data_IF_428504675597
#
_entry.id   IF_428504675597
#
_cell.length_a   1.000
_cell.length_b   1.000
_cell.length_c   1.000
_cell.angle_alpha   90.00
_cell.angle_beta   90.00
_cell.angle_gamma   90.00
#
_symmetry.space_group_name_H-M   'P 1'
#
loop_
_entity.id
_entity.type
_entity.pdbx_description
1 polymer ?
#
# COMPACT_ATOMS: atom_id res chain seq x y z
N UNK A 1 4.32 -12.12 -29.18
CA UNK A 1 3.79 -13.25 -29.50
C UNK A 1 3.36 -14.31 -28.38
N UNK A 2 1.98 -14.53 -28.07
CA UNK A 2 1.12 -15.53 -28.89
C UNK A 2 -0.20 -14.47 -28.77
N UNK A 3 -0.49 -13.57 -28.57
CA UNK A 3 -1.50 -12.64 -29.08
C UNK A 3 -3.24 -13.27 -28.02
N UNK A 4 -3.99 -13.01 -27.95
CA UNK A 4 -4.76 -13.56 -27.15
C UNK A 4 -5.57 -14.96 -27.16
N UNK A 5 -5.31 -15.60 -26.37
CA UNK A 5 -5.72 -17.00 -26.32
C UNK A 5 -6.94 -17.49 -25.06
N UNK A 6 -7.08 -18.21 -25.33
CA UNK A 6 -8.42 -18.86 -24.97
C UNK A 6 -8.16 -20.36 -24.26
N UNK A 7 -8.08 -20.45 -23.01
CA UNK A 7 -7.82 -21.59 -22.29
C UNK A 7 -9.18 -22.40 -21.56
N UNK A 8 -9.03 -23.81 -21.19
CA UNK A 8 -10.41 -24.24 -20.58
C UNK A 8 -9.11 -25.04 -19.50
N UNK A 9 -10.41 -25.11 -18.29
CA UNK A 9 -9.29 -25.91 -17.34
C UNK A 9 -10.68 -26.22 -16.47
N UNK A 10 -10.45 -27.56 -15.54
CA UNK A 10 -11.53 -27.82 -14.58
C UNK A 10 -11.79 -26.89 -13.80
N UNK A 11 -11.20 -26.21 -13.18
CA UNK A 11 -11.55 -24.92 -12.21
C UNK A 11 -10.39 -23.85 -12.23
N UNK A 12 -11.25 -22.54 -11.91
CA UNK A 12 -9.88 -21.54 -11.89
C UNK A 12 -9.79 -20.68 -10.25
N UNK A 13 -8.93 -20.15 -10.23
CA UNK A 13 -8.24 -19.73 -8.69
C UNK A 13 -7.67 -18.61 -8.72
N UNK A 14 -8.53 -17.26 -8.61
CA UNK A 14 -8.16 -16.01 -8.59
C UNK A 14 -7.59 -15.49 -7.65
N UNK A 15 -5.89 -15.62 -7.66
CA UNK A 15 -4.88 -15.44 -6.75
C UNK A 15 -4.34 -13.58 -7.53
N UNK A 16 -5.23 -12.69 -8.03
CA UNK A 16 -5.20 -11.62 -8.64
C UNK A 16 -4.83 -10.20 -7.40
N UNK A 17 -5.13 -10.79 -6.37
CA UNK A 17 -5.00 -9.08 -5.17
C UNK A 17 -6.00 -8.92 -5.37
N UNK A 18 -6.26 -7.65 -4.48
CA UNK A 18 -7.48 -6.71 -4.41
C UNK A 18 -8.47 -6.40 -5.45
N UNK A 19 -7.46 -6.78 -6.87
CA UNK A 19 -8.40 -5.35 -7.91
C UNK A 19 -8.62 -7.07 -8.78
N UNK A 20 -9.37 -8.01 -8.35
CA UNK A 20 -8.92 -9.44 -8.98
C UNK A 20 -9.77 -9.31 -10.08
N UNK A 21 -9.33 -9.10 -11.29
CA UNK A 21 -10.41 -9.69 -12.39
C UNK A 21 -11.31 -10.78 -12.61
N UNK A 22 -10.55 -12.09 -11.86
CA UNK A 22 -11.65 -13.27 -11.51
C UNK A 22 -12.70 -12.94 -10.59
N UNK A 23 -12.88 -12.15 -9.68
CA UNK A 23 -14.05 -11.83 -8.52
C UNK A 23 -14.60 -11.00 -9.33
N UNK A 24 -14.10 -9.60 -10.21
CA UNK A 24 -15.21 -9.26 -11.14
C UNK A 24 -16.26 -10.04 -12.36
N UNK A 25 -15.10 -10.62 -12.84
CA UNK A 25 -15.90 -11.39 -14.09
C UNK A 25 -16.94 -12.57 -13.75
N UNK A 26 -16.30 -13.34 -12.56
CA UNK A 26 -17.43 -14.23 -11.81
C UNK A 26 -18.48 -14.09 -10.65
N UNK A 27 -18.71 -12.56 -11.09
CA UNK A 27 -19.95 -11.48 -10.32
C UNK A 27 -19.67 -12.41 -8.53
N UNK A 28 -18.46 -12.27 -7.92
CA UNK A 28 -18.31 -11.93 -6.48
C UNK A 28 -18.75 -10.98 -5.60
N UNK A 29 -19.69 -10.96 -5.03
CA UNK A 29 -19.92 -9.77 -3.87
C UNK A 29 -18.85 -9.48 -3.50
N UNK A 30 -18.18 -7.89 -2.90
CA UNK A 30 -16.93 -7.52 -2.63
C UNK A 30 -17.61 -6.28 -1.23
N UNK A 31 -18.43 -6.65 -0.31
CA UNK A 31 -19.16 -5.64 0.57
C UNK A 31 -18.10 -4.92 1.67
N UNK A 32 -17.94 -4.06 2.17
CA UNK A 32 -17.32 -3.60 3.14
C UNK A 32 -16.78 -2.17 2.69
N UNK A 33 -15.84 -1.24 3.41
CA UNK A 33 -15.84 0.10 3.33
C UNK A 33 -15.17 0.38 2.14
N UNK A 34 -15.00 1.44 1.96
CA UNK A 34 -14.22 2.36 1.15
C UNK A 34 -12.79 2.73 2.01
N UNK A 35 -11.91 2.97 1.09
CA UNK A 35 -10.98 3.86 1.45
C UNK A 35 -11.36 5.18 2.38
N UNK A 36 -11.00 5.09 3.81
CA UNK A 36 -11.21 7.01 4.03
C UNK A 36 -10.13 7.36 4.51
N UNK A 37 -8.81 6.58 4.09
CA UNK A 37 -7.51 7.49 4.61
C UNK A 37 -6.28 6.62 3.68
N UNK A 38 -5.37 8.09 2.85
CA UNK A 38 -4.00 7.01 2.13
C UNK A 38 -3.03 6.94 3.17
N UNK A 39 -1.99 5.87 3.06
CA UNK A 39 -0.82 6.27 4.03
C UNK A 39 0.42 5.84 2.84
N UNK A 40 1.31 6.07 3.35
CA UNK A 40 2.74 6.24 2.69
C UNK A 40 3.58 5.14 3.02
N UNK A 41 4.29 4.51 2.45
CA UNK A 41 5.54 3.70 2.50
C UNK A 41 6.84 4.42 2.04
N UNK A 42 8.04 4.24 2.13
CA UNK A 42 9.10 4.11 1.07
C UNK A 42 10.22 3.40 1.86
N UNK A 43 10.98 3.07 0.46
CA UNK A 43 12.51 2.39 1.61
C UNK A 43 13.49 3.42 1.15
N UNK A 44 14.09 3.34 2.29
CA UNK A 44 15.03 5.16 2.31
C UNK A 44 16.78 4.87 2.90
N UNK A 45 17.39 5.69 1.83
CA UNK A 45 18.64 5.42 2.20
C UNK A 45 19.53 6.86 2.59
N UNK A 46 20.36 6.92 3.21
CA UNK A 46 20.88 8.38 3.53
C UNK A 46 20.57 9.23 4.59
N UNK A 47 19.52 8.99 5.50
CA UNK A 47 18.88 9.68 6.04
C UNK A 47 18.79 9.89 7.58
N UNK A 48 19.68 8.24 7.94
CA UNK A 48 20.45 8.40 9.62
C UNK A 48 19.27 8.52 10.25
N UNK A 49 18.04 7.43 10.21
CA UNK A 49 16.79 7.83 10.78
C UNK A 49 16.87 6.75 12.24
N UNK A 50 16.20 7.39 13.65
CA UNK A 50 15.91 6.64 14.73
C UNK A 50 14.98 5.66 14.45
N UNK A 51 14.85 4.58 14.96
CA UNK A 51 14.68 3.34 14.71
C UNK A 51 13.01 3.62 15.64
N UNK A 52 12.14 3.58 14.85
CA UNK A 52 10.81 3.70 15.76
C UNK A 52 9.91 2.44 15.48
N UNK A 53 10.51 1.06 15.59
CA UNK A 53 10.15 -0.13 15.53
C UNK A 53 8.65 -0.27 15.77
N UNK A 54 7.82 0.22 16.94
CA UNK A 54 6.32 -0.07 17.71
C UNK A 54 5.54 0.97 16.39
N UNK A 55 6.44 2.06 15.61
CA UNK A 55 5.56 3.03 15.35
C UNK A 55 5.73 3.98 16.90
N UNK A 56 5.51 5.18 16.18
CA UNK A 56 5.24 6.44 17.34
C UNK A 56 4.33 7.29 17.01
N UNK A 57 3.00 7.47 18.14
CA UNK A 57 2.56 8.00 17.96
C UNK A 57 2.57 10.15 17.84
N UNK A 58 2.56 11.12 16.96
CA UNK A 58 3.19 12.38 17.21
C UNK A 58 1.79 13.23 16.84
N UNK A 59 1.82 14.79 16.69
CA UNK A 59 1.06 15.47 16.42
C UNK A 59 1.05 15.39 14.93
N UNK A 60 -0.33 15.42 14.20
CA UNK A 60 -0.80 15.26 13.13
C UNK A 60 -0.88 13.83 12.31
N UNK A 61 -0.28 12.86 12.80
CA UNK A 61 -0.29 11.47 12.44
C UNK A 61 0.39 10.49 13.48
N UNK A 62 0.95 8.87 12.80
CA UNK A 62 1.87 8.16 13.20
C UNK A 62 2.68 8.10 12.29
N UNK A 63 4.06 7.34 12.43
CA UNK A 63 5.70 6.95 12.16
C UNK A 63 6.00 5.72 12.21
N UNK A 64 6.34 5.29 11.36
CA UNK A 64 7.40 3.88 11.92
C UNK A 64 8.90 4.07 10.79
N UNK A 65 9.47 3.58 11.80
CA UNK A 65 10.73 3.42 10.97
C UNK A 65 11.74 2.28 11.15
N UNK A 66 12.20 1.86 10.34
CA UNK A 66 12.95 0.34 10.67
C UNK A 66 13.96 -0.02 9.49
N UNK A 67 14.90 -0.46 10.38
CA UNK A 67 16.06 -0.96 9.27
C UNK A 67 15.46 -2.47 8.48
N UNK A 68 15.92 -2.25 6.83
CA UNK A 68 15.62 -3.63 6.53
C UNK A 68 17.06 -4.26 5.91
N UNK A 69 18.21 -3.82 6.16
CA UNK A 69 19.60 -3.89 5.44
C UNK A 69 20.02 -3.30 4.76
N UNK A 70 21.62 -3.10 5.24
CA UNK A 70 22.25 -2.35 3.57
C UNK A 70 22.30 -0.74 3.68
N UNK A 71 21.60 -0.44 5.09
CA UNK A 71 22.07 1.19 5.08
C UNK A 71 20.84 2.01 4.33
N UNK A 72 19.33 0.94 4.62
CA UNK A 72 18.22 1.16 4.24
C UNK A 72 17.29 0.92 5.07
N UNK A 73 16.07 2.27 5.28
CA UNK A 73 15.37 1.76 6.48
C UNK A 73 13.96 2.00 5.37
N UNK A 74 13.19 1.22 5.93
CA UNK A 74 11.66 1.00 5.85
C UNK A 74 10.88 2.00 6.60
N UNK A 75 10.48 3.34 6.48
CA UNK A 75 9.84 4.29 6.83
C UNK A 75 7.82 3.55 6.18
N UNK A 76 6.62 3.82 7.75
CA UNK A 76 5.87 4.24 7.10
C UNK A 76 4.99 5.76 7.51
N UNK A 77 4.13 6.03 6.74
CA UNK A 77 3.70 7.36 7.28
C UNK A 77 2.05 7.64 7.00
N UNK A 78 1.31 7.70 8.29
CA UNK A 78 0.10 7.87 8.37
C UNK A 78 -0.57 9.07 8.95
N UNK A 79 -0.68 9.86 8.02
CA UNK A 79 -1.19 11.24 8.19
C UNK A 79 -2.46 11.51 8.93
N UNK A 80 -3.41 11.80 9.72
CA UNK A 80 -4.42 12.02 10.77
C UNK A 80 -5.42 12.31 9.61
N UNK A 81 -5.03 13.52 8.41
CA UNK A 81 -5.72 14.02 7.43
C UNK A 81 -5.42 13.69 6.18
N UNK A 82 -5.48 12.72 5.82
CA UNK A 82 -5.03 12.61 4.21
C UNK A 82 -6.33 11.88 3.35
N UNK A 83 -7.08 12.72 2.77
CA UNK A 83 -7.99 11.62 2.56
C UNK A 83 -8.10 10.08 1.56
N UNK A 84 -8.68 9.33 1.93
CA UNK A 84 -8.56 7.76 1.11
C UNK A 84 -8.92 8.97 -0.59
N UNK A 85 -7.35 8.01 -0.97
CA UNK A 85 -7.37 8.59 -2.47
C UNK A 85 -7.66 6.92 -3.42
N UNK A 86 -7.84 7.03 -4.94
CA UNK A 86 -7.65 6.21 -5.50
C UNK A 86 -5.81 5.95 -5.57
N UNK A 87 -6.06 4.00 -5.49
CA UNK A 87 -5.21 3.02 -5.44
C UNK A 87 -3.79 3.57 -6.40
N UNK A 88 -4.27 3.93 -7.65
CA UNK A 88 -3.49 4.00 -9.12
C UNK A 88 -2.87 5.41 -9.11
N UNK A 89 -2.73 6.02 -8.15
CA UNK A 89 -2.08 7.13 -8.05
C UNK A 89 -0.72 7.00 -7.71
N UNK A 90 0.32 7.28 -8.88
CA UNK A 90 2.18 7.43 -8.07
C UNK A 90 2.22 8.21 -6.77
N UNK A 91 2.89 8.07 -5.92
CA UNK A 91 2.94 8.75 -5.15
C UNK A 91 4.46 8.95 -5.85
N UNK A 92 5.55 10.30 -5.05
CA UNK A 92 6.76 10.78 -5.34
C UNK A 92 7.37 10.79 -3.74
N UNK A 93 8.74 10.34 -4.01
CA UNK A 93 9.42 10.79 -2.55
C UNK A 93 9.32 11.27 -1.93
N UNK A 94 9.48 13.42 -2.59
CA UNK A 94 9.40 14.23 -2.59
C UNK A 94 7.94 14.63 -1.39
N UNK A 95 6.68 13.65 -2.04
CA UNK A 95 5.58 13.92 -1.23
C UNK A 95 5.51 12.94 -0.06
N UNK A 96 6.21 12.10 0.19
CA UNK A 96 6.43 11.00 1.43
C UNK A 96 7.57 11.58 2.76
N UNK A 97 8.50 12.69 1.83
CA UNK A 97 9.41 13.53 2.61
C UNK A 97 8.90 14.37 3.69
N UNK A 98 7.74 15.15 2.72
CA UNK A 98 6.89 16.22 2.65
C UNK A 98 6.20 15.60 4.21
N UNK A 99 5.68 14.68 3.98
CA UNK A 99 4.91 13.83 5.04
C UNK A 99 5.33 13.32 6.19
N UNK A 100 6.44 12.97 6.06
CA UNK A 100 7.30 12.59 7.07
C UNK A 100 7.75 13.91 7.48
N UNK A 101 8.24 14.98 7.38
CA UNK A 101 8.65 16.09 8.23
C UNK A 101 7.31 16.50 8.46
N UNK A 102 6.43 17.00 8.30
CA UNK A 102 5.07 17.61 8.71
C UNK A 102 4.89 16.77 10.13
N UNK A 103 4.64 15.62 10.23
CA UNK A 103 5.00 15.03 11.82
C UNK A 103 5.33 14.62 12.25
N UNK A 104 6.82 14.39 11.76
CA UNK A 104 8.61 14.17 12.53
C UNK A 104 9.40 15.35 12.93
N UNK A 105 8.68 16.53 11.69
CA UNK A 105 10.04 17.61 11.50
C UNK A 105 11.18 17.56 11.06
N UNK A 106 11.52 16.20 11.17
CA UNK A 106 12.78 16.18 10.07
C UNK A 106 12.42 15.98 8.87
N UNK A 107 13.88 16.07 8.59
CA UNK A 107 13.98 16.38 6.72
C UNK A 107 14.73 15.64 6.21
N UNK A 108 13.86 14.31 5.45
CA UNK A 108 14.69 13.35 4.54
C UNK A 108 15.09 13.22 2.88
N UNK A 109 14.68 14.63 2.45
CA UNK A 109 14.63 14.95 1.19
C UNK A 109 15.76 14.64 0.44
N UNK A 110 16.66 15.04 1.01
CA UNK A 110 18.44 14.69 0.50
C UNK A 110 18.45 13.07 0.52
N UNK A 111 17.81 12.20 1.27
CA UNK A 111 17.85 10.99 0.88
C UNK A 111 17.48 10.47 -0.29
N UNK A 112 18.18 8.92 -0.76
CA UNK A 112 17.43 8.27 -1.77
C UNK A 112 16.42 7.29 -1.29
N UNK A 113 15.53 7.51 -2.39
CA UNK A 113 14.40 6.23 -2.17
C UNK A 113 14.34 5.20 -3.29
N UNK A 114 14.60 3.96 -2.62
CA UNK A 114 14.70 2.94 -3.70
C UNK A 114 13.38 2.18 -4.19
N UNK A 115 12.29 2.76 -2.96
CA UNK A 115 10.74 1.87 -3.33
C UNK A 115 10.18 2.97 -2.89
N UNK A 116 8.74 3.23 -3.19
CA UNK A 116 7.89 4.06 -2.96
C UNK A 116 6.56 3.53 -3.60
N UNK A 117 5.94 3.45 -1.86
CA UNK A 117 4.15 3.05 -2.30
C UNK A 117 2.91 3.96 -1.57
N UNK A 118 1.77 3.92 -2.04
CA UNK A 118 0.72 4.25 -1.10
C UNK A 118 0.14 2.86 -0.93
N UNK A 119 -0.72 3.13 0.37
CA UNK A 119 -1.77 2.10 0.36
C UNK A 119 -3.00 3.09 1.52
N UNK A 120 -4.36 2.25 1.33
CA UNK A 120 -5.24 2.44 2.36
C UNK A 120 -6.01 1.96 3.22
N UNK A 121 -6.82 1.97 3.72
CA UNK A 121 -7.94 1.47 4.43
C UNK A 121 -8.95 1.05 4.56
N UNK A 122 -9.28 0.72 2.99
CA UNK A 122 -10.19 -0.37 2.26
C UNK A 122 -10.67 -1.68 2.85
N UNK A 123 -10.92 -1.31 3.55
CA UNK A 123 -11.57 -3.18 4.47
C UNK A 123 -12.61 -3.77 3.26
N UNK A 124 -12.66 -4.79 2.69
CA UNK A 124 -13.80 -5.61 2.04
C UNK A 124 -13.19 -7.18 2.09
N UNK A 125 -14.58 -7.61 1.70
CA UNK A 125 -14.23 -9.13 1.82
C UNK A 125 -15.13 -9.99 0.68
N UNK A 126 -14.71 -11.16 0.65
CA UNK A 126 -15.84 -11.91 -0.62
C UNK A 126 -17.04 -12.65 0.39
N UNK A 127 -18.29 -12.47 0.08
CA UNK A 127 -19.22 -12.92 1.01
C UNK A 127 -19.13 -14.93 1.01
N UNK A 128 -18.78 -15.36 -0.32
CA UNK A 128 -18.74 -16.77 -0.70
C UNK A 128 -17.29 -16.83 -1.62
N UNK A 129 -16.01 -17.80 -0.89
CA UNK A 129 -14.91 -18.37 -1.52
C UNK A 129 -14.56 -19.01 -2.63
N UNK A 130 -15.68 -19.48 -3.66
CA UNK A 130 -16.62 -20.32 -4.06
C UNK A 130 -17.62 -20.31 -5.20
N UNK A 131 -18.06 -20.47 -5.98
CA UNK A 131 -18.85 -20.07 -6.79
C UNK A 131 -18.79 -20.94 -8.21
N UNK A 132 -19.32 -22.25 -7.99
CA UNK A 132 -19.32 -23.47 -8.95
C UNK A 132 -17.89 -23.88 -8.63
N UNK A 133 -17.14 -23.58 -9.79
CA UNK A 133 -16.00 -24.11 -10.35
C UNK A 133 -14.71 -22.74 -10.17
N UNK A 134 -14.85 -21.48 -9.52
CA UNK A 134 -14.35 -20.61 -9.35
C UNK A 134 -13.94 -20.28 -7.88
N UNK A 135 -12.51 -19.81 -7.75
CA UNK A 135 -12.64 -19.83 -6.38
C UNK A 135 -11.54 -18.41 -6.35
#
# INVERSE_FOLDING_TARGET
>A
PQGVQRLTAAYLVGCGGGSSPVRRAAGFSFPGTDATRTMYLADVAGCDLRPRFLGERLPGGMVMAAPLGDGVDRIIVVPDVEPGRERERSVSFTEVAGAWQDITGEDISAGTAHWVSSFTDATRQVTEYRRGRIL
#
